data_IF_574587105819
#
_entry.id   IF_574587105819
#
_cell.length_a   1.000
_cell.length_b   1.000
_cell.length_c   1.000
_cell.angle_alpha   90.00
_cell.angle_beta   90.00
_cell.angle_gamma   90.00
#
_symmetry.space_group_name_H-M   'P 1'
#
loop_
_entity.id
_entity.type
_entity.pdbx_description
1 polymer ?
#
# COMPACT_ATOMS: atom_id res chain seq x y z
N UNK A 1 -6.39 14.41 1.80
CA UNK A 1 -6.83 13.74 0.85
C UNK A 1 -6.92 12.12 2.26
N UNK A 2 -8.34 11.69 2.28
CA UNK A 2 -8.81 10.58 3.45
C UNK A 2 -8.72 9.30 2.44
N UNK A 3 -6.98 9.01 2.84
CA UNK A 3 -6.80 7.63 3.07
C UNK A 3 -6.65 6.85 3.79
N UNK A 4 -7.80 5.60 4.33
CA UNK A 4 -7.89 5.23 4.79
C UNK A 4 -6.54 3.60 4.71
N UNK A 5 -6.11 3.11 6.23
CA UNK A 5 -5.57 1.86 5.92
C UNK A 5 -6.26 0.84 6.49
N UNK A 6 -5.99 -0.19 5.34
CA UNK A 6 -6.34 -0.92 5.10
C UNK A 6 -6.00 -2.38 6.02
N UNK A 7 -6.89 -2.75 7.50
CA UNK A 7 -5.80 -3.30 7.93
C UNK A 7 -6.12 -4.54 7.80
N UNK A 8 -4.84 -5.83 7.26
CA UNK A 8 -5.25 -7.08 6.74
C UNK A 8 -4.40 -8.23 7.98
N UNK A 9 -5.54 -8.78 8.12
CA UNK A 9 -5.16 -10.14 8.99
C UNK A 9 -5.03 -11.37 8.16
N UNK A 10 -4.32 -12.07 8.26
CA UNK A 10 -4.75 -13.63 7.49
C UNK A 10 -3.78 -14.70 8.23
N UNK A 11 -4.81 -15.24 8.78
CA UNK A 11 -4.02 -16.46 9.28
C UNK A 11 -3.63 -18.01 8.71
N UNK A 12 -3.74 -18.01 7.09
CA UNK A 12 -3.54 -18.65 6.19
C UNK A 12 -1.79 -19.18 5.45
N UNK A 13 -1.40 -20.09 5.57
CA UNK A 13 -0.05 -20.35 4.63
C UNK A 13 -0.01 -19.80 3.16
N UNK A 14 -0.68 -18.27 3.13
CA UNK A 14 -0.54 -17.45 1.73
C UNK A 14 0.83 -16.95 1.52
N UNK A 15 1.44 -16.51 0.53
CA UNK A 15 2.41 -16.61 0.29
C UNK A 15 2.40 -14.62 0.33
N UNK A 16 3.48 -14.08 0.46
CA UNK A 16 3.57 -12.53 0.10
C UNK A 16 2.95 -12.47 -0.99
N UNK A 17 3.28 -12.75 -1.94
CA UNK A 17 2.93 -12.80 -3.43
C UNK A 17 1.23 -12.93 -3.72
N UNK A 18 0.59 -13.67 -3.32
CA UNK A 18 -0.80 -13.96 -3.06
C UNK A 18 -1.21 -12.56 -2.55
N UNK A 19 -1.03 -12.38 -1.29
CA UNK A 19 -1.31 -11.31 -0.55
C UNK A 19 -0.91 -10.09 -1.22
N UNK A 20 -0.19 -9.70 -2.00
CA UNK A 20 -0.15 -8.44 -3.64
C UNK A 20 -0.89 -8.70 -4.40
N UNK A 21 -1.10 -10.06 -4.73
CA UNK A 21 -2.14 -9.86 -6.08
C UNK A 21 -3.61 -9.53 -5.47
N UNK A 22 -3.94 -10.03 -4.55
CA UNK A 22 -5.38 -10.02 -3.69
C UNK A 22 -5.50 -8.08 -3.56
N UNK A 23 -4.42 -7.65 -2.74
CA UNK A 23 -4.51 -6.23 -2.39
C UNK A 23 -4.61 -5.60 -3.77
N UNK A 24 -3.94 -6.06 -4.94
CA UNK A 24 -3.61 -4.51 -6.35
C UNK A 24 -5.48 -4.96 -6.92
N UNK A 25 -5.96 -3.65 -7.22
CA UNK A 25 -7.26 -3.85 -7.84
C UNK A 25 -7.19 -2.26 -8.45
N UNK A 26 -8.14 -2.32 -10.04
CA UNK A 26 -8.24 -1.04 -10.68
C UNK A 26 -8.77 0.07 -9.72
N UNK A 27 -8.85 1.04 -10.12
CA UNK A 27 -8.77 2.49 -9.93
C UNK A 27 -9.87 2.98 -11.15
N UNK A 28 -11.04 3.77 -9.65
CA UNK A 28 -11.52 4.68 -10.89
C UNK A 28 -11.25 5.78 -10.66
N UNK A 29 -10.98 6.46 -12.19
CA UNK A 29 -10.12 7.71 -12.23
C UNK A 29 -10.95 8.54 -11.92
N UNK A 30 -12.21 8.83 -11.65
CA UNK A 30 -12.99 9.84 -11.29
C UNK A 30 -12.98 10.17 -10.39
N UNK A 31 -12.68 9.01 -9.03
CA UNK A 31 -13.05 8.78 -8.02
C UNK A 31 -11.81 9.14 -6.97
N UNK A 32 -11.45 10.46 -6.10
CA UNK A 32 -9.61 10.41 -5.35
C UNK A 32 -10.33 9.69 -3.86
N UNK A 33 -9.26 9.07 -3.29
CA UNK A 33 -7.81 9.28 -3.40
C UNK A 33 -7.72 8.08 -4.73
N UNK A 34 -6.49 8.50 -5.62
CA UNK A 34 -6.16 7.17 -6.44
C UNK A 34 -4.93 6.34 -6.15
N UNK A 35 -5.10 6.05 -4.83
CA UNK A 35 -3.91 5.32 -3.67
C UNK A 35 -4.34 4.52 -2.70
N UNK A 36 -4.29 3.54 -2.64
CA UNK A 36 -4.52 2.36 -1.37
C UNK A 36 -2.89 2.41 -0.53
N UNK A 37 -3.74 2.25 0.87
CA UNK A 37 -2.39 1.64 1.44
C UNK A 37 -3.17 0.25 2.33
N UNK A 38 -2.29 -0.62 2.76
CA UNK A 38 -2.78 -1.67 3.15
C UNK A 38 -1.84 -1.86 4.52
N UNK A 39 -1.64 -2.24 5.29
CA UNK A 39 -0.69 -3.07 6.62
C UNK A 39 -0.98 -4.47 6.88
N UNK A 40 -0.35 -5.01 6.55
CA UNK A 40 -0.89 -6.54 7.14
C UNK A 40 0.44 -6.84 8.12
N UNK A 41 -0.37 -7.44 9.17
CA UNK A 41 0.76 -8.31 9.86
C UNK A 41 0.40 -10.13 9.57
N UNK A 42 2.19 -9.86 9.26
CA UNK A 42 2.09 -11.58 9.07
C UNK A 42 3.04 -12.53 10.16
N UNK A 43 3.34 -12.12 11.14
CA UNK A 43 3.63 -12.53 12.14
C UNK A 43 4.12 -11.76 13.59
N UNK A 44 4.76 -12.37 14.50
CA UNK A 44 5.15 -11.66 15.83
C UNK A 44 5.95 -10.97 15.29
N UNK A 45 5.85 -8.93 15.70
CA UNK A 45 6.71 -8.08 14.86
C UNK A 45 7.25 -8.36 13.44
N UNK A 46 6.24 -8.57 12.69
CA UNK A 46 6.59 -8.67 11.26
C UNK A 46 5.07 -8.45 10.60
N UNK A 47 5.28 -7.29 9.73
CA UNK A 47 4.67 -6.68 9.23
C UNK A 47 4.82 -6.26 7.44
N UNK A 48 4.13 -6.43 6.42
CA UNK A 48 4.10 -5.68 5.09
C UNK A 48 3.34 -4.74 5.01
N UNK A 49 3.92 -3.18 4.62
CA UNK A 49 3.37 -2.06 4.63
C UNK A 49 3.00 -2.18 2.57
N UNK A 50 2.20 -2.16 2.52
CA UNK A 50 1.82 -1.67 0.91
C UNK A 50 1.28 -0.13 0.34
N UNK A 51 1.60 -0.27 -0.91
CA UNK A 51 1.19 1.27 -1.61
C UNK A 51 1.21 0.66 -2.80
N UNK A 52 -0.53 1.01 -3.08
CA UNK A 52 -0.60 0.64 -4.32
C UNK A 52 -1.45 1.94 -4.89
N UNK A 53 -0.91 2.67 -6.53
CA UNK A 53 -1.38 3.57 -6.85
C UNK A 53 -1.54 3.74 -8.15
N UNK A 54 -2.47 4.70 -8.36
CA UNK A 54 -2.45 4.69 -10.22
C UNK A 54 -1.32 5.97 -11.06
N UNK A 55 -0.62 5.08 -11.83
CA UNK A 55 0.74 5.97 -12.46
C UNK A 55 0.33 7.32 -13.16
N UNK A 56 -1.04 7.78 -13.15
CA UNK A 56 -1.84 8.62 -13.98
C UNK A 56 -1.05 9.99 -12.46
N UNK A 57 -1.28 9.43 -11.32
CA UNK A 57 -0.33 10.54 -10.13
C UNK A 57 0.51 10.46 -9.31
N UNK A 58 1.40 9.81 -10.32
CA UNK A 58 3.02 8.94 -9.73
C UNK A 58 3.71 8.70 -10.89
N UNK A 59 4.66 9.30 -11.09
CA UNK A 59 6.20 8.64 -11.69
C UNK A 59 6.51 7.62 -10.66
N UNK A 60 8.12 7.38 -11.71
CA UNK A 60 9.38 6.59 -10.65
C UNK A 60 9.91 7.60 -9.95
N UNK A 61 10.22 9.12 -10.11
CA UNK A 61 10.60 9.94 -8.90
C UNK A 61 9.74 10.63 -8.04
N UNK A 62 8.44 10.75 -8.66
CA UNK A 62 7.58 10.89 -7.32
C UNK A 62 7.54 9.70 -6.35
N UNK A 63 7.41 8.26 -6.99
CA UNK A 63 7.43 7.08 -5.44
C UNK A 63 8.86 7.26 -5.24
N UNK A 64 9.92 7.28 -5.48
CA UNK A 64 11.46 7.87 -4.69
C UNK A 64 11.14 8.99 -3.62
N UNK A 65 10.62 9.48 -4.16
CA UNK A 65 9.97 11.40 -3.00
C UNK A 65 9.03 10.91 -2.00
N UNK A 66 8.16 9.91 -2.44
CA UNK A 66 6.88 9.81 -1.66
C UNK A 66 7.40 8.60 -0.40
N UNK A 67 8.83 7.46 -0.88
CA UNK A 67 9.11 6.43 0.32
C UNK A 67 9.48 7.53 1.39
N UNK A 68 11.32 8.38 0.69
CA UNK A 68 11.67 9.19 1.45
C UNK A 68 11.14 9.77 2.39
N UNK A 69 9.70 10.88 1.92
CA UNK A 69 9.02 11.49 2.85
C UNK A 69 8.11 10.89 4.01
N UNK A 70 7.88 9.89 3.91
CA UNK A 70 7.07 8.73 4.80
C UNK A 70 8.26 8.64 5.81
N UNK A 71 9.49 7.81 5.39
CA UNK A 71 10.08 7.81 6.49
C UNK A 71 10.69 8.86 7.36
N UNK A 72 10.85 9.86 6.64
CA UNK A 72 11.47 11.06 7.40
C UNK A 72 10.59 11.55 8.65
N UNK A 73 9.60 11.39 8.06
CA UNK A 73 8.05 11.79 9.12
C UNK A 73 7.61 10.85 10.11
N UNK A 74 7.92 9.23 9.67
CA UNK A 74 7.45 8.03 10.62
C UNK A 74 8.55 8.29 11.92
N UNK A 75 9.99 8.78 11.32
CA UNK A 75 11.42 8.47 12.29
C UNK A 75 11.00 9.86 13.44
#
# INVERSE_FOLDING_TARGET
LDIRIEHLYKSDRSTIEELIQEFIRPFQLDRAPLMRVGLMKLEFNQYLLLFDLHHIIADGVSLAKLEKEFIDLYS
#
